data_IF_327041028578
#
_entry.id   IF_327041028578
#
_cell.length_a   1.000
_cell.length_b   1.000
_cell.length_c   1.000
_cell.angle_alpha   90.00
_cell.angle_beta   90.00
_cell.angle_gamma   90.00
#
_symmetry.space_group_name_H-M   'P 1'
#
loop_
_entity.id
_entity.type
_entity.pdbx_description
1 polymer ?
#
# COMPACT_ATOMS: atom_id res chain seq x y z
N UNK A 1 0.59 26.60 20.27
CA UNK A 1 1.18 25.86 21.88
C UNK A 1 2.23 24.71 21.92
N UNK A 2 3.29 25.37 22.95
CA UNK A 2 4.13 24.34 22.89
C UNK A 2 4.04 22.78 22.87
N UNK A 3 4.22 22.03 22.33
CA UNK A 3 3.97 20.54 22.95
C UNK A 3 4.75 20.21 23.94
N UNK A 4 6.21 20.43 23.78
CA UNK A 4 6.96 20.51 24.74
C UNK A 4 6.46 20.92 26.44
N UNK A 5 6.24 22.09 26.50
CA UNK A 5 5.73 22.58 28.19
C UNK A 5 4.19 22.42 28.49
N UNK A 6 3.42 22.77 27.53
CA UNK A 6 2.05 22.81 27.78
C UNK A 6 1.21 21.25 27.99
N UNK A 7 1.99 20.87 26.82
CA UNK A 7 1.10 18.84 26.72
C UNK A 7 1.93 18.12 26.88
N UNK A 8 3.22 17.54 26.82
CA UNK A 8 4.02 16.54 27.76
C UNK A 8 4.38 17.27 28.58
N UNK A 9 4.51 18.33 29.31
CA UNK A 9 5.12 18.94 30.22
C UNK A 9 4.25 19.10 31.34
N UNK A 10 2.93 19.34 31.39
CA UNK A 10 2.00 19.11 32.39
C UNK A 10 1.04 18.76 32.16
N UNK A 11 0.22 18.03 30.85
CA UNK A 11 -0.21 17.45 30.82
C UNK A 11 -0.27 15.96 30.91
N UNK A 12 1.07 15.25 30.82
CA UNK A 12 2.13 13.74 30.34
C UNK A 12 0.75 12.95 30.01
N UNK A 13 0.78 11.56 30.20
CA UNK A 13 0.04 10.77 29.48
C UNK A 13 -1.41 10.90 29.35
N UNK A 14 -1.68 11.96 29.48
CA UNK A 14 -3.27 12.34 28.92
C UNK A 14 -3.39 12.96 27.52
N UNK A 15 -2.28 13.93 27.31
CA UNK A 15 -2.02 14.24 26.18
C UNK A 15 -2.32 13.67 24.52
N UNK A 16 -1.66 11.94 25.32
CA UNK A 16 -2.27 10.96 24.02
C UNK A 16 -4.13 11.29 23.70
N UNK A 17 -4.25 11.67 24.90
CA UNK A 17 -6.01 11.18 24.72
C UNK A 17 -6.62 13.12 23.99
N UNK A 18 -5.88 13.79 24.17
CA UNK A 18 -6.23 15.06 23.96
C UNK A 18 -5.81 15.84 23.26
N UNK A 19 -5.70 15.32 21.47
CA UNK A 19 -5.50 15.40 20.62
C UNK A 19 -4.21 14.82 19.82
N UNK A 20 -3.08 14.30 20.57
CA UNK A 20 -2.19 13.97 20.25
C UNK A 20 -2.09 12.87 19.32
N UNK A 21 -2.92 11.87 19.99
CA UNK A 21 -3.33 10.59 18.51
C UNK A 21 -4.29 11.17 17.30
N UNK A 22 -4.70 12.76 17.54
CA UNK A 22 -5.31 13.40 15.91
C UNK A 22 -4.72 13.84 15.07
N UNK A 23 -3.12 14.27 15.46
CA UNK A 23 -2.44 14.67 14.72
C UNK A 23 -1.74 14.27 13.09
N UNK A 24 -2.04 12.90 13.85
CA UNK A 24 -2.05 11.95 12.21
C UNK A 24 -2.51 12.01 11.07
N UNK A 25 -3.58 12.62 11.56
CA UNK A 25 -5.41 12.35 10.83
C UNK A 25 -4.97 13.94 10.51
N UNK A 26 -5.03 14.99 11.15
CA UNK A 26 -4.77 16.37 10.84
C UNK A 26 -4.06 16.47 10.22
N UNK A 27 -2.26 16.34 10.06
CA UNK A 27 -1.33 15.89 9.54
C UNK A 27 -1.87 15.77 7.79
N UNK A 28 -2.31 14.57 7.94
CA UNK A 28 -2.95 13.44 6.59
C UNK A 28 -3.80 14.69 5.78
N UNK A 29 -4.84 15.32 6.42
CA UNK A 29 -5.51 16.45 5.58
C UNK A 29 -5.14 17.35 5.20
N UNK A 30 -4.01 17.63 6.02
CA UNK A 30 -3.23 18.80 4.94
C UNK A 30 -2.33 18.60 3.85
N UNK A 31 -1.55 17.39 3.75
CA UNK A 31 -1.07 16.69 2.62
C UNK A 31 -2.37 15.96 1.67
N UNK A 32 -3.47 15.65 1.81
CA UNK A 32 -4.42 14.86 0.94
C UNK A 32 -4.36 15.74 -0.53
N UNK A 33 -4.44 16.84 -0.59
CA UNK A 33 -4.59 18.13 -1.88
C UNK A 33 -3.72 17.81 -2.46
N UNK A 34 -2.66 17.78 -1.96
CA UNK A 34 -1.45 17.01 -3.08
C UNK A 34 -1.41 16.24 -3.91
N UNK A 35 -2.21 15.13 -3.43
CA UNK A 35 -2.32 13.75 -4.09
C UNK A 35 -3.70 13.55 -4.37
N UNK A 36 -4.32 14.31 -5.01
CA UNK A 36 -6.02 14.40 -4.80
C UNK A 36 -6.94 13.60 -4.21
N UNK A 37 -6.62 13.31 -2.34
CA UNK A 37 -7.14 13.21 -2.00
C UNK A 37 -8.06 13.43 -1.24
N UNK A 38 -9.46 13.50 -0.48
CA UNK A 38 -10.20 14.10 0.34
C UNK A 38 -9.94 14.23 1.41
N UNK A 39 -10.47 15.24 2.85
CA UNK A 39 -10.23 14.85 4.26
C UNK A 39 -10.66 13.39 4.28
N UNK A 40 -9.78 13.18 5.43
CA UNK A 40 -9.93 11.74 5.94
C UNK A 40 -9.68 10.69 5.36
N UNK A 41 -8.78 10.69 3.75
CA UNK A 41 -8.40 9.58 3.45
C UNK A 41 -7.04 9.18 3.31
N UNK A 42 -5.95 10.15 3.75
CA UNK A 42 -4.75 10.35 4.36
C UNK A 42 -4.07 10.39 5.80
N UNK A 43 -3.60 9.27 5.93
CA UNK A 43 -2.98 9.48 7.43
C UNK A 43 -1.40 9.41 7.47
N UNK A 44 -1.09 10.03 7.93
CA UNK A 44 0.91 9.92 8.58
C UNK A 44 0.98 8.50 9.83
N UNK A 45 1.33 7.94 9.05
CA UNK A 45 2.05 6.57 9.59
C UNK A 45 3.51 6.26 9.98
N UNK A 46 3.88 5.48 10.09
CA UNK A 46 5.25 4.52 10.48
C UNK A 46 6.13 4.50 8.58
N UNK A 47 7.01 3.89 8.51
CA UNK A 47 7.65 3.62 7.35
C UNK A 47 6.69 3.13 5.96
N UNK A 48 7.04 3.35 4.84
CA UNK A 48 6.54 2.78 4.26
C UNK A 48 6.69 0.87 4.00
N UNK A 49 7.77 0.48 4.20
CA UNK A 49 7.23 -0.79 4.56
C UNK A 49 6.54 -1.61 5.12
N UNK A 50 6.05 -0.54 6.31
CA UNK A 50 5.03 -0.99 7.64
C UNK A 50 3.92 -1.14 7.50
N UNK A 51 3.60 0.70 6.49
CA UNK A 51 2.29 0.66 5.72
C UNK A 51 2.33 -0.50 4.94
N UNK A 52 2.86 -0.68 4.10
CA UNK A 52 2.73 -2.17 3.17
C UNK A 52 2.18 -3.27 3.77
N UNK A 53 3.15 -3.73 4.91
CA UNK A 53 2.88 -4.86 5.66
C UNK A 53 1.33 -4.66 6.19
N UNK A 54 0.50 -3.28 6.65
CA UNK A 54 -0.72 -3.31 6.89
C UNK A 54 -1.73 -3.16 6.25
N UNK A 55 -1.33 -2.27 5.13
CA UNK A 55 -2.20 -2.42 3.89
C UNK A 55 -2.58 -3.72 3.03
N UNK A 56 -1.50 -4.45 3.21
CA UNK A 56 -1.57 -5.70 2.07
C UNK A 56 -2.40 -7.20 3.06
N UNK A 57 -1.69 -7.03 4.51
CA UNK A 57 -2.57 -8.08 5.43
C UNK A 57 -4.04 -7.87 5.73
N UNK A 58 -4.62 -5.93 5.56
CA UNK A 58 -6.09 -5.85 5.56
C UNK A 58 -6.50 -6.21 4.09
N UNK A 59 -6.06 -6.16 3.20
CA UNK A 59 -6.40 -6.44 1.73
C UNK A 59 -6.69 -7.30 1.49
N UNK A 60 -5.69 -8.57 1.83
CA UNK A 60 -5.61 -10.19 1.75
C UNK A 60 -6.92 -10.53 3.25
N UNK A 61 -7.22 -9.78 3.99
CA UNK A 61 -8.16 -10.09 4.96
C UNK A 61 -9.78 -10.05 4.60
N UNK A 62 -9.59 -8.97 3.89
CA UNK A 62 -10.92 -8.24 3.01
C UNK A 62 -11.49 -9.06 1.41
N UNK A 63 -10.81 -10.30 1.12
CA UNK A 63 -11.06 -10.66 0.31
C UNK A 63 -10.52 -12.42 0.43
N UNK A 64 -11.40 -12.96 1.13
CA UNK A 64 -11.59 -14.50 1.82
C UNK A 64 -11.81 -15.17 0.63
N UNK A 65 -11.29 -16.17 0.61
CA UNK A 65 -11.07 -17.12 -0.27
C UNK A 65 -10.27 -16.81 -1.49
N UNK A 66 -9.52 -15.61 -1.59
CA UNK A 66 -8.55 -15.25 -2.15
C UNK A 66 -7.27 -14.88 -1.65
N UNK A 67 -6.34 -15.93 -2.00
CA UNK A 67 -4.81 -16.01 -1.41
C UNK A 67 -3.68 -15.58 -2.33
N UNK A 68 -3.78 -15.26 -3.39
CA UNK A 68 -2.75 -14.87 -4.54
C UNK A 68 -2.41 -13.46 -4.57
N UNK A 69 -1.42 -12.86 -4.95
CA UNK A 69 -0.47 -11.86 -4.70
C UNK A 69 0.35 -11.85 -5.76
N UNK A 70 -0.23 -10.46 -6.90
CA UNK A 70 1.04 -10.35 -8.01
C UNK A 70 1.58 -9.46 -7.73
N UNK A 71 2.87 -9.36 -8.08
CA UNK A 71 3.60 -8.14 -8.39
C UNK A 71 4.36 -8.47 -9.57
N UNK A 72 5.24 -7.19 -9.84
CA UNK A 72 6.42 -7.42 -11.14
C UNK A 72 7.63 -7.35 -10.34
N UNK A 73 8.76 -7.84 -11.21
CA UNK A 73 10.22 -8.16 -10.76
C UNK A 73 10.98 -6.42 -10.83
N UNK A 74 10.71 -5.30 -11.14
CA UNK A 74 10.55 -3.91 -11.09
C UNK A 74 10.26 -3.47 -9.21
N UNK A 75 9.30 -3.80 -8.80
CA UNK A 75 9.13 -3.18 -7.50
C UNK A 75 9.97 -3.21 -6.41
N UNK A 76 10.16 -2.77 -5.51
CA UNK A 76 11.06 -2.31 -4.70
C UNK A 76 11.43 -3.90 -3.84
N UNK A 77 12.85 -4.26 -4.09
CA UNK A 77 13.00 -5.48 -3.29
C UNK A 77 12.15 -5.91 -1.98
N UNK A 78 12.64 -4.75 -0.97
CA UNK A 78 11.71 -4.94 0.24
C UNK A 78 10.81 -5.42 0.23
N UNK A 79 9.67 -5.00 -0.46
CA UNK A 79 7.96 -5.03 -0.76
C UNK A 79 7.67 -6.67 -1.34
N UNK A 80 8.58 -6.92 -2.03
CA UNK A 80 8.70 -8.27 -2.51
C UNK A 80 8.66 -9.45 -1.32
N UNK A 81 9.30 -8.96 0.05
CA UNK A 81 9.88 -9.94 0.86
C UNK A 81 8.58 -9.95 1.63
N UNK A 82 7.90 -8.78 1.91
CA UNK A 82 7.01 -8.70 3.23
C UNK A 82 5.44 -9.35 2.35
N UNK A 83 5.11 -8.85 0.91
CA UNK A 83 4.09 -9.32 -0.03
C UNK A 83 4.80 -11.52 0.19
N UNK A 84 5.19 -12.23 -0.08
CA UNK A 84 5.94 -13.48 0.08
C UNK A 84 5.30 -13.89 1.35
N UNK A 85 5.58 -13.13 2.65
CA UNK A 85 5.52 -13.80 3.87
C UNK A 85 4.04 -13.52 4.12
N UNK A 86 3.74 -12.58 3.80
CA UNK A 86 1.73 -12.38 3.89
C UNK A 86 1.15 -13.16 3.03
N UNK A 87 1.55 -13.20 1.94
CA UNK A 87 0.69 -14.34 0.89
C UNK A 87 0.58 -16.04 1.74
N UNK A 88 2.22 -16.47 1.78
CA UNK A 88 2.18 -17.20 2.52
C UNK A 88 1.36 -17.69 3.61
N UNK A 89 1.17 -16.53 4.40
CA UNK A 89 0.81 -16.39 6.00
C UNK A 89 -0.92 -16.68 5.37
N UNK A 90 -1.62 -16.33 4.61
CA UNK A 90 -2.95 -16.54 3.92
C UNK A 90 -2.76 -17.91 3.72
N UNK A 91 -2.24 -18.64 3.59
CA UNK A 91 -2.47 -19.85 2.77
C UNK A 91 -2.11 -19.84 0.77
N UNK A 92 -1.89 -18.84 0.74
CA UNK A 92 -1.43 -18.26 -0.64
C UNK A 92 -0.22 -18.50 -1.60
N UNK A 93 0.27 -17.44 -2.11
CA UNK A 93 1.55 -17.68 -2.88
C UNK A 93 1.56 -15.78 -3.54
N UNK A 94 2.92 -15.19 -3.23
CA UNK A 94 3.29 -14.28 -4.12
C UNK A 94 3.53 -14.91 -5.74
N UNK A 95 2.69 -14.44 -6.92
CA UNK A 95 3.21 -14.43 -8.11
C UNK A 95 3.93 -13.38 -8.60
N UNK A 96 5.27 -13.20 -8.89
CA UNK A 96 6.26 -12.34 -9.72
C UNK A 96 6.30 -12.34 -11.63
N UNK A 97 5.93 -10.97 -11.95
CA UNK A 97 5.58 -11.10 -13.27
C UNK A 97 6.97 -10.48 -13.46
N UNK A 98 7.46 -11.22 -14.93
CA UNK A 98 9.00 -10.72 -15.29
C UNK A 98 8.80 -9.58 -16.03
N UNK A 99 9.16 -8.73 -16.08
CA UNK A 99 9.87 -7.27 -16.84
C UNK A 99 10.84 -7.73 -18.04
N UNK A 100 11.18 -6.81 -19.14
CA UNK A 100 12.66 -6.66 -19.92
C UNK A 100 13.64 -5.85 -18.58
N UNK A 101 13.12 -5.83 -17.18
CA UNK A 101 14.13 -4.84 -16.48
C UNK A 101 13.95 -3.18 -16.89
N UNK A 102 13.46 -2.96 -18.18
CA UNK A 102 12.88 -1.14 -18.10
C UNK A 102 11.58 -0.61 -18.14
N UNK A 103 10.74 -1.49 -18.56
CA UNK A 103 9.30 -1.49 -18.80
C UNK A 103 8.40 -2.41 -18.13
N UNK A 104 7.55 -1.80 -17.60
CA UNK A 104 6.73 -2.81 -16.37
C UNK A 104 5.95 -4.15 -17.48
N UNK A 105 5.60 -4.91 -16.84
CA UNK A 105 5.10 -6.06 -17.76
C UNK A 105 3.34 -6.48 -17.28
N UNK A 106 2.86 -5.14 -18.16
CA UNK A 106 1.33 -4.87 -18.03
C UNK A 106 0.75 -5.98 -18.46
N UNK A 107 1.14 -6.40 -19.54
CA UNK A 107 0.32 -7.70 -20.60
C UNK A 107 0.68 -8.79 -19.41
N UNK A 108 1.57 -8.77 -18.93
CA UNK A 108 1.52 -10.19 -17.85
C UNK A 108 1.04 -9.98 -16.71
N UNK A 109 0.79 -9.10 -15.97
CA UNK A 109 0.28 -8.62 -14.89
C UNK A 109 -1.45 -9.34 -15.14
N UNK A 110 -2.12 -8.38 -16.52
CA UNK A 110 -3.10 -8.46 -16.64
C UNK A 110 -3.68 -10.16 -17.09
N UNK A 111 -2.83 -10.66 -17.70
CA UNK A 111 -2.75 -12.12 -17.98
C UNK A 111 -2.83 -12.93 -16.98
N UNK A 112 -1.88 -12.94 -16.22
CA UNK A 112 -2.23 -13.24 -14.10
C UNK A 112 -3.38 -13.02 -13.98
N UNK A 113 -4.22 -11.84 -14.38
CA UNK A 113 -5.19 -11.47 -12.85
C UNK A 113 -6.14 -13.36 -13.22
N UNK A 114 -7.32 -13.55 -12.19
CA UNK A 114 -7.84 -14.31 -11.82
C UNK A 114 -9.00 -14.24 -10.79
N UNK A 115 -10.10 -15.13 -10.78
CA UNK A 115 -10.51 -15.20 -9.01
C UNK A 115 -10.28 -15.68 -8.09
N UNK A 116 -8.46 -16.00 -7.38
CA UNK A 116 -7.75 -16.44 -6.26
C UNK A 116 -7.00 -15.46 -6.36
N UNK A 117 -7.39 -13.88 -7.34
CA UNK A 117 -6.42 -12.99 -6.76
C UNK A 117 -7.15 -12.16 -5.72
N UNK A 118 -6.23 -11.93 -4.33
CA UNK A 118 -6.57 -10.93 -3.86
C UNK A 118 -6.22 -9.48 -4.06
N UNK A 119 -5.01 -9.33 -4.26
CA UNK A 119 -4.11 -8.69 -4.01
C UNK A 119 -2.80 -8.30 -5.51
N UNK A 120 -3.12 -7.25 -6.12
CA UNK A 120 -2.07 -6.52 -7.19
C UNK A 120 -1.20 -5.33 -6.14
N UNK A 121 -0.01 -5.87 -6.26
CA UNK A 121 1.41 -4.81 -5.33
C UNK A 121 2.48 -4.13 -6.27
N UNK A 122 2.19 -3.35 -6.77
CA UNK A 122 3.20 -2.60 -7.71
C UNK A 122 3.69 -1.38 -7.39
N UNK A 123 5.14 -0.97 -7.35
CA UNK A 123 5.69 0.48 -7.29
C UNK A 123 5.22 1.23 -8.55
N UNK A 124 4.30 2.51 -8.32
CA UNK A 124 3.82 3.45 -9.33
C UNK A 124 4.70 3.90 -10.46
N UNK A 125 5.85 4.25 -10.08
CA UNK A 125 7.41 4.78 -10.27
C UNK A 125 8.19 3.64 -9.84
N UNK A 126 9.31 3.02 -11.16
CA UNK A 126 10.09 1.75 -10.81
C UNK A 126 10.98 2.90 -10.28
N UNK A 127 11.80 1.86 -8.93
CA UNK A 127 13.06 2.36 -8.97
C UNK A 127 14.65 2.29 -9.51
N UNK A 128 14.27 1.39 -10.35
CA UNK A 128 15.09 0.80 -11.08
C UNK A 128 15.67 1.37 -12.67
N UNK A 129 14.17 1.60 -13.17
CA UNK A 129 14.23 2.28 -14.45
C UNK A 129 13.37 3.59 -14.97
N UNK A 130 12.87 4.06 -13.30
CA UNK A 130 11.73 5.29 -13.83
C UNK A 130 10.39 5.02 -14.63
N UNK A 131 10.33 3.96 -15.49
CA UNK A 131 8.88 3.41 -15.41
C UNK A 131 7.93 4.09 -14.55
N UNK A 132 7.07 4.56 -14.87
CA UNK A 132 5.58 4.57 -14.37
C UNK A 132 4.43 4.25 -14.88
N UNK A 133 3.70 3.08 -14.16
CA UNK A 133 2.29 2.67 -14.52
C UNK A 133 1.59 3.62 -15.56
N UNK A 134 0.44 3.22 -15.99
CA UNK A 134 -1.01 3.83 -15.90
C UNK A 134 -1.70 3.56 -15.13
N UNK A 135 -1.45 4.47 -13.73
CA UNK A 135 -2.38 4.02 -12.40
C UNK A 135 -3.82 3.74 -12.72
N UNK A 136 -4.57 4.11 -13.50
CA UNK A 136 -6.30 4.17 -13.58
C UNK A 136 -6.53 2.93 -14.71
N UNK A 137 -5.65 2.52 -15.43
CA UNK A 137 -5.43 1.41 -16.30
C UNK A 137 -5.49 0.15 -15.52
N UNK A 138 -4.32 0.18 -15.25
CA UNK A 138 -4.00 -1.52 -13.77
C UNK A 138 -5.11 -1.12 -12.79
N UNK A 139 -5.62 -0.18 -12.34
CA UNK A 139 -6.40 0.01 -11.08
C UNK A 139 -8.19 -0.63 -11.61
N UNK A 140 -8.64 -0.13 -12.71
CA UNK A 140 -9.71 -0.66 -13.51
C UNK A 140 -9.41 -2.65 -13.63
N UNK A 141 -8.49 -2.47 -14.19
CA UNK A 141 -8.48 -4.24 -14.78
C UNK A 141 -8.19 -5.16 -13.31
N UNK A 142 -7.15 -4.68 -12.61
CA UNK A 142 -7.35 -5.59 -11.16
C UNK A 142 -8.79 -5.58 -10.37
N UNK A 143 -9.63 -4.11 -10.67
CA UNK A 143 -10.98 -4.30 -10.31
C UNK A 143 -11.86 -5.30 -10.65
N UNK A 144 -12.10 -5.05 -12.26
CA UNK A 144 -12.75 -5.90 -12.64
C UNK A 144 -12.68 -7.49 -12.54
N UNK A 145 -11.09 -7.80 -11.72
CA UNK A 145 -11.12 -9.09 -11.89
C UNK A 145 -11.26 -9.49 -9.99
N UNK A 146 -11.95 -8.39 -9.39
CA UNK A 146 -12.10 -8.76 -7.92
C UNK A 146 -10.58 -8.40 -7.29
N UNK A 147 -9.57 -8.03 -8.21
CA UNK A 147 -8.88 -7.65 -6.93
C UNK A 147 -9.00 -6.58 -6.43
N UNK A 148 -7.87 -6.19 -5.17
CA UNK A 148 -7.74 -5.05 -5.11
C UNK A 148 -6.05 -4.31 -5.01
N UNK A 149 -5.85 -3.49 -5.27
CA UNK A 149 -4.75 -2.67 -5.75
C UNK A 149 -3.66 -1.67 -4.52
N UNK A 150 -2.55 -2.02 -4.33
CA UNK A 150 -1.55 -0.94 -3.60
C UNK A 150 -0.95 -0.43 -4.48
N UNK A 151 -0.07 0.39 -4.35
CA UNK A 151 0.65 1.38 -5.09
C UNK A 151 1.44 1.77 -4.00
#
# INVERSE_FOLDING_TARGET
MSALEQEWGDRLIRSWNEGWGELALGVGDRLAPLIGAGPGEVVITDSTSVNLYKLAGAALEARPGRTRVVTDDLNFPSDTHVLAGLAAAAGGRLDIVGSDGISGPVHGIEAGLGDDVALVALSHTTFKSGYTYDLARVTAVAHDAGAMVLW
#
